data_IF_644206017449
#
_entry.id   IF_644206017449
#
_cell.length_a   1.000
_cell.length_b   1.000
_cell.length_c   1.000
_cell.angle_alpha   90.00
_cell.angle_beta   90.00
_cell.angle_gamma   90.00
#
_symmetry.space_group_name_H-M   'P 1'
#
loop_
_entity.id
_entity.type
_entity.pdbx_description
1 polymer ?
#
# COMPACT_ATOMS: atom_id res chain seq x y z
N UNK A 1 9.76 2.72 -13.52
CA UNK A 1 10.60 3.09 -12.14
C UNK A 1 11.69 3.66 -12.56
N UNK A 2 12.49 4.46 -12.46
CA UNK A 2 13.82 5.45 -12.27
C UNK A 2 14.10 4.87 -10.60
N UNK A 3 14.20 4.69 -10.04
CA UNK A 3 14.70 5.40 -8.55
C UNK A 3 15.87 4.14 -8.07
N UNK A 4 16.31 4.38 -6.85
CA UNK A 4 16.93 3.16 -6.22
C UNK A 4 15.97 2.55 -5.13
N UNK A 5 15.37 2.03 -5.09
CA UNK A 5 14.10 0.88 -4.51
C UNK A 5 14.81 0.76 -2.95
N UNK A 6 16.46 1.46 -2.68
CA UNK A 6 17.04 1.13 -1.23
C UNK A 6 16.70 2.47 -0.33
N UNK A 7 16.45 3.48 -1.52
CA UNK A 7 16.08 5.01 -0.82
C UNK A 7 14.70 5.06 -0.59
N UNK A 8 14.60 5.20 0.76
CA UNK A 8 12.81 5.38 1.54
C UNK A 8 13.56 6.04 2.61
N UNK A 9 12.80 7.40 2.89
CA UNK A 9 12.95 8.26 4.04
C UNK A 9 11.84 7.86 5.11
N UNK A 10 12.24 6.70 5.89
CA UNK A 10 11.40 5.79 6.84
C UNK A 10 11.37 6.70 8.23
N UNK A 11 12.27 7.82 8.55
CA UNK A 11 11.56 8.75 10.03
C UNK A 11 10.74 9.81 8.99
N UNK A 12 10.39 10.20 7.90
CA UNK A 12 9.64 11.03 7.77
C UNK A 12 8.08 9.89 7.47
N UNK A 13 8.14 8.67 7.45
CA UNK A 13 6.74 8.33 7.42
C UNK A 13 6.47 7.53 8.63
N UNK A 14 7.78 8.01 10.03
CA UNK A 14 7.52 7.66 10.77
C UNK A 14 7.66 6.12 11.48
N UNK A 15 8.63 5.73 10.62
CA UNK A 15 8.97 4.11 10.76
C UNK A 15 10.48 4.14 11.06
N UNK A 16 10.83 3.41 11.81
CA UNK A 16 12.03 3.08 12.30
C UNK A 16 13.15 2.34 10.72
N UNK A 17 14.05 2.50 10.51
CA UNK A 17 14.61 2.06 10.06
C UNK A 17 14.66 0.15 9.90
N UNK A 18 14.57 -0.39 11.09
CA UNK A 18 14.24 -1.64 11.02
C UNK A 18 12.59 -1.91 10.33
N UNK A 19 11.87 -1.61 11.03
CA UNK A 19 10.37 -1.45 10.30
C UNK A 19 10.58 -1.07 8.95
N UNK A 20 10.93 -0.51 8.18
CA UNK A 20 11.01 0.14 6.60
C UNK A 20 11.50 -0.96 6.09
N UNK A 21 13.28 -1.87 6.26
CA UNK A 21 13.49 -2.78 5.64
C UNK A 21 12.64 -4.23 5.80
N UNK A 22 12.00 -3.93 6.46
CA UNK A 22 10.83 -5.43 6.84
C UNK A 22 9.77 -4.98 6.24
N UNK A 23 9.13 -3.93 5.68
CA UNK A 23 7.72 -3.47 4.80
C UNK A 23 8.15 -3.82 3.77
N UNK A 24 6.93 -4.60 3.26
CA UNK A 24 6.61 -5.01 1.83
C UNK A 24 7.45 -3.46 0.99
N UNK A 25 8.30 -3.92 -0.22
CA UNK A 25 8.55 -2.52 -1.27
C UNK A 25 6.95 -1.65 -1.49
N UNK A 26 5.92 -2.77 -1.59
CA UNK A 26 4.53 -1.89 -2.34
C UNK A 26 4.18 -0.88 -0.77
N UNK A 27 4.20 -1.27 0.07
CA UNK A 27 4.11 -0.24 1.18
C UNK A 27 4.49 0.92 1.03
N UNK A 28 5.90 0.71 1.00
CA UNK A 28 6.99 1.63 1.07
C UNK A 28 6.39 2.90 -0.73
N UNK A 29 6.25 2.08 -1.80
CA UNK A 29 5.45 2.84 -2.76
C UNK A 29 4.63 3.61 -2.47
N UNK A 30 3.76 3.03 -2.07
CA UNK A 30 2.25 3.54 -1.42
C UNK A 30 2.56 5.04 -0.91
N UNK A 31 2.97 4.93 0.09
CA UNK A 31 3.37 5.40 1.13
C UNK A 31 3.90 7.11 -0.15
N UNK A 32 5.32 6.80 -0.51
CA UNK A 32 5.30 7.60 -1.47
C UNK A 32 4.78 8.52 -2.51
N UNK A 33 3.90 7.61 -3.30
CA UNK A 33 2.92 8.07 -4.25
C UNK A 33 2.00 9.00 -3.49
N UNK A 34 1.61 8.23 -2.66
CA UNK A 34 0.46 8.80 -1.77
C UNK A 34 0.88 10.23 -1.39
N UNK A 35 1.91 10.71 -0.92
CA UNK A 35 2.36 12.06 -0.56
C UNK A 35 2.70 12.42 -2.12
N UNK A 36 2.88 12.52 -3.18
CA UNK A 36 3.14 13.02 -3.78
C UNK A 36 1.69 13.40 -4.52
N UNK A 37 0.86 12.52 -4.72
CA UNK A 37 -0.67 12.92 -5.04
C UNK A 37 -0.96 13.78 -4.19
N UNK A 38 -1.25 13.75 -2.78
CA UNK A 38 -1.43 14.73 -1.95
C UNK A 38 -0.86 16.06 -2.71
N UNK A 39 0.62 16.35 -2.88
CA UNK A 39 1.01 17.41 -3.00
C UNK A 39 0.92 17.89 -4.90
N UNK A 40 0.66 16.87 -5.56
CA UNK A 40 0.03 17.24 -6.63
C UNK A 40 -1.24 17.75 -6.78
N UNK A 41 -2.22 17.57 -5.66
CA UNK A 41 -3.72 17.65 -5.56
C UNK A 41 -3.83 19.24 -4.91
N UNK A 42 -2.46 19.71 -4.47
CA UNK A 42 -2.33 21.24 -3.90
C UNK A 42 -2.48 21.33 -2.52
N UNK A 43 -2.83 20.42 -1.79
CA UNK A 43 -3.05 19.77 -0.29
C UNK A 43 -1.79 20.31 0.17
N UNK A 44 -1.62 21.07 1.66
CA UNK A 44 -0.47 20.39 2.37
C UNK A 44 -1.41 19.53 3.45
N UNK A 45 -0.14 18.91 4.39
CA UNK A 45 0.00 17.59 4.73
C UNK A 45 -1.23 17.70 5.67
N UNK A 46 -0.95 19.31 6.52
CA UNK A 46 -1.36 19.56 7.35
C UNK A 46 -3.44 19.83 7.34
N UNK A 47 -3.48 20.30 5.94
CA UNK A 47 -5.00 20.20 5.65
C UNK A 47 -5.76 18.46 5.26
N UNK A 48 -4.41 17.89 5.06
CA UNK A 48 -5.33 16.29 4.67
C UNK A 48 -5.14 15.53 5.76
N UNK A 49 -4.00 15.48 7.26
CA UNK A 49 -4.22 14.93 8.41
C UNK A 49 -5.30 14.58 8.93
N UNK A 50 -5.85 14.49 9.30
CA UNK A 50 -7.12 14.29 10.49
C UNK A 50 -8.19 14.28 9.64
N UNK A 51 -8.34 14.43 7.97
CA UNK A 51 -9.30 14.43 7.54
C UNK A 51 -10.43 13.36 7.09
N UNK A 52 -11.67 13.11 6.84
CA UNK A 52 -12.29 12.67 6.42
C UNK A 52 -12.27 12.32 5.13
N UNK A 53 -11.29 11.21 4.81
CA UNK A 53 -10.80 11.02 3.65
C UNK A 53 -10.82 9.62 3.70
N UNK A 54 -11.59 8.58 2.34
CA UNK A 54 -11.69 7.23 2.39
C UNK A 54 -10.47 6.59 1.57
N UNK A 55 -9.48 5.61 2.26
CA UNK A 55 -8.21 4.99 1.70
C UNK A 55 -8.91 3.69 0.69
N UNK A 56 -8.74 3.75 -0.46
CA UNK A 56 -9.10 2.33 -1.37
C UNK A 56 -7.52 1.99 -2.18
N UNK A 57 -7.17 0.56 -1.58
CA UNK A 57 -6.03 0.27 -2.09
C UNK A 57 -6.39 -1.24 -3.12
N UNK A 58 -5.85 -1.12 -4.53
CA UNK A 58 -5.52 -2.70 -4.91
C UNK A 58 -4.89 -3.14 -4.48
N UNK A 59 -4.94 -4.49 -4.61
CA UNK A 59 -3.53 -4.74 -4.48
C UNK A 59 -3.79 -7.11 -4.52
N UNK A 60 -3.18 -7.06 -5.30
CA UNK A 60 -3.26 -8.64 -5.51
C UNK A 60 -1.98 -9.63 -5.14
N UNK A 61 -0.60 -9.21 -5.47
CA UNK A 61 0.76 -9.83 -5.06
C UNK A 61 1.09 -10.11 -4.01
N UNK A 62 1.28 -11.59 -3.47
CA UNK A 62 2.03 -11.67 -2.13
C UNK A 62 3.55 -11.89 -2.21
N UNK A 63 4.22 -11.89 -3.89
CA UNK A 63 5.42 -12.34 -3.61
C UNK A 63 6.35 -12.17 -2.58
N UNK A 64 6.05 -10.84 -2.13
CA UNK A 64 7.33 -10.60 -0.57
C UNK A 64 6.69 -11.10 0.44
N UNK A 65 5.76 -11.40 1.03
CA UNK A 65 5.69 -12.62 1.87
C UNK A 65 6.22 -13.98 1.58
N UNK A 66 5.87 -14.30 0.25
CA UNK A 66 6.31 -15.48 0.42
C UNK A 66 7.86 -15.90 0.19
N UNK A 67 8.37 -15.29 0.11
CA UNK A 67 9.99 -14.97 -0.18
C UNK A 67 10.17 -15.19 1.30
N UNK A 68 9.56 -14.37 1.78
CA UNK A 68 10.39 -14.09 3.75
C UNK A 68 10.19 -15.79 4.03
N UNK A 69 9.42 -16.24 3.82
CA UNK A 69 8.82 -17.59 4.02
C UNK A 69 9.43 -18.63 4.27
N UNK A 70 10.81 -18.12 3.19
CA UNK A 70 11.11 -19.47 2.82
C UNK A 70 12.36 -19.97 3.44
N UNK A 71 12.57 -18.88 3.93
CA UNK A 71 13.99 -18.79 5.42
C UNK A 71 13.05 -18.27 6.73
N UNK A 72 12.18 -18.98 7.01
CA UNK A 72 11.97 -18.32 8.89
C UNK A 72 12.97 -18.24 9.58
N UNK A 73 14.27 -18.63 9.47
CA UNK A 73 15.44 -18.17 11.01
C UNK A 73 15.73 -16.78 10.16
N UNK A 74 15.42 -16.10 8.99
CA UNK A 74 15.96 -15.08 8.69
C UNK A 74 15.26 -14.07 8.84
N UNK A 75 13.80 -14.59 8.99
CA UNK A 75 12.64 -13.56 8.95
C UNK A 75 12.64 -13.06 10.75
N UNK A 76 13.27 -11.42 10.21
CA UNK A 76 13.71 -9.93 11.71
C UNK A 76 11.95 -10.25 12.33
N UNK A 77 12.00 -9.91 13.72
CA UNK A 77 10.53 -10.00 15.10
C UNK A 77 9.73 -9.35 14.17
N UNK A 78 9.72 -8.17 13.54
CA UNK A 78 8.94 -6.85 13.09
C UNK A 78 8.09 -7.71 11.94
N UNK A 79 8.60 -8.52 11.38
CA UNK A 79 7.70 -9.42 9.92
C UNK A 79 6.74 -10.16 10.50
N UNK A 80 7.11 -10.53 11.92
CA UNK A 80 6.28 -11.87 12.37
C UNK A 80 4.89 -10.99 13.31
N UNK A 81 5.02 -9.49 13.45
CA UNK A 81 3.81 -8.86 13.46
C UNK A 81 2.89 -8.57 12.92
N UNK A 82 2.44 -8.98 11.28
CA UNK A 82 2.02 -9.05 10.56
C UNK A 82 1.77 -7.88 9.83
N UNK A 83 2.31 -6.61 10.83
CA UNK A 83 2.19 -5.27 10.36
C UNK A 83 2.83 -5.02 8.75
N UNK A 84 4.16 -5.38 8.54
CA UNK A 84 4.53 -5.15 7.39
C UNK A 84 4.27 -6.07 6.36
N UNK A 85 3.75 -7.19 6.55
CA UNK A 85 2.92 -7.79 5.18
C UNK A 85 1.97 -8.32 4.80
N UNK A 86 1.24 -7.54 6.22
CA UNK A 86 -0.23 -7.85 5.61
C UNK A 86 -0.87 -6.69 4.84
N UNK A 87 -1.89 -8.13 3.81
CA UNK A 87 -2.32 -6.93 2.71
C UNK A 87 -3.54 -5.75 3.61
N UNK A 88 -4.07 -5.95 4.28
CA UNK A 88 -5.04 -5.44 5.07
C UNK A 88 -4.06 -3.81 5.44
N UNK A 89 -2.64 -3.93 5.45
CA UNK A 89 -2.17 -2.82 5.82
C UNK A 89 -1.95 -1.86 4.68
N UNK A 90 -2.08 -2.63 3.62
CA UNK A 90 -1.84 -1.40 2.19
C UNK A 90 -2.79 -0.22 2.38
N UNK A 91 -4.21 -0.26 2.77
CA UNK A 91 -4.76 0.79 2.67
C UNK A 91 -4.63 1.54 4.47
N UNK A 92 -4.26 0.48 5.07
CA UNK A 92 -4.47 0.99 6.45
C UNK A 92 -3.30 2.18 7.06
N UNK A 93 -1.86 1.69 6.68
CA UNK A 93 -0.79 2.57 6.66
C UNK A 93 -1.22 3.89 6.21
N UNK A 94 -1.65 3.94 4.99
CA UNK A 94 -1.84 5.66 4.44
C UNK A 94 -2.95 5.74 5.84
N UNK A 95 -3.79 5.75 5.59
CA UNK A 95 -4.64 5.94 6.77
C UNK A 95 -4.10 6.49 8.41
N UNK A 96 -3.25 5.04 8.64
CA UNK A 96 -2.55 5.38 9.37
C UNK A 96 -1.40 6.87 9.93
N UNK A 97 -0.82 6.86 8.26
CA UNK A 97 0.39 7.73 8.61
C UNK A 97 -0.54 9.32 8.53
N UNK A 98 -1.41 9.23 8.02
CA UNK A 98 -2.17 10.57 7.64
C UNK A 98 -3.14 11.00 8.82
N UNK A 99 -3.35 10.06 9.30
CA UNK A 99 -4.54 10.21 10.40
C UNK A 99 -5.96 10.03 9.99
N UNK A 100 -6.34 9.53 8.94
CA UNK A 100 -7.65 9.10 8.09
C UNK A 100 -9.14 9.00 8.81
N UNK A 101 -10.08 9.16 8.84
CA UNK A 101 -11.00 8.98 9.28
C UNK A 101 -12.36 8.43 8.58
N UNK A 102 -11.92 8.57 7.46
CA UNK A 102 -13.28 7.62 6.48
C UNK A 102 -12.74 6.37 5.92
N UNK A 103 -13.79 5.32 5.66
CA UNK A 103 -13.12 3.60 5.30
C UNK A 103 -11.95 3.57 4.78
N UNK A 104 -11.27 2.27 5.68
CA UNK A 104 -9.77 2.11 5.02
C UNK A 104 -10.08 0.66 4.56
N UNK A 105 -10.03 0.18 3.15
CA UNK A 105 -9.96 -0.56 2.55
C UNK A 105 -9.08 -1.44 1.73
N UNK A 106 -8.77 -2.72 1.61
CA UNK A 106 -7.52 -3.14 0.84
C UNK A 106 -8.60 -3.96 -0.18
N UNK A 107 -7.84 -4.33 -1.83
CA UNK A 107 -9.32 -4.68 -2.59
C UNK A 107 -8.42 -5.63 -2.98
N UNK A 108 -8.65 -7.11 -3.64
CA UNK A 108 -8.57 -7.74 -4.22
C UNK A 108 -9.53 -8.50 -5.51
N UNK A 109 -9.13 -7.99 -6.57
CA UNK A 109 -10.34 -8.59 -7.61
C UNK A 109 -9.01 -8.93 -8.79
N UNK A 110 -8.28 -9.15 -8.49
CA UNK A 110 -6.96 -9.75 -9.43
C UNK A 110 -6.76 -8.90 -10.26
N UNK A 111 -6.52 -8.55 -11.70
CA UNK A 111 -6.15 -7.58 -12.44
C UNK A 111 -7.12 -6.37 -12.28
N UNK A 112 -8.25 -6.44 -11.97
CA UNK A 112 -9.20 -5.31 -12.03
C UNK A 112 -9.02 -4.55 -10.66
N UNK A 113 -8.37 -4.90 -9.77
CA UNK A 113 -8.30 -4.33 -8.25
C UNK A 113 -8.05 -2.84 -8.44
N UNK A 114 -7.03 -2.09 -9.11
CA UNK A 114 -7.45 -0.82 -8.96
C UNK A 114 -8.24 -0.14 -9.57
N UNK A 115 -9.19 -0.63 -10.47
CA UNK A 115 -10.34 0.12 -10.90
C UNK A 115 -11.52 -0.45 -10.13
N UNK A 116 -11.50 -1.47 -9.46
CA UNK A 116 -12.40 -1.91 -8.54
C UNK A 116 -12.74 -0.88 -7.10
N UNK A 117 -10.84 -0.14 -6.73
CA UNK A 117 -10.49 0.72 -5.39
C UNK A 117 -10.99 1.97 -6.51
N UNK A 118 -10.78 2.11 -7.17
CA UNK A 118 -11.37 3.89 -8.33
C UNK A 118 -12.82 3.71 -7.78
N UNK A 119 -13.64 2.87 -8.17
CA UNK A 119 -15.05 2.52 -8.49
C UNK A 119 -15.65 2.98 -7.12
N UNK A 120 -15.05 2.17 -6.01
CA UNK A 120 -15.64 2.30 -4.65
C UNK A 120 -15.03 4.04 -4.03
N UNK A 121 -14.11 4.40 -4.18
CA UNK A 121 -13.58 5.53 -3.84
C UNK A 121 -14.62 7.08 -4.55
N UNK A 122 -14.75 6.10 -5.77
CA UNK A 122 -15.88 6.95 -6.58
C UNK A 122 -17.32 7.14 -6.05
N UNK A 123 -17.97 5.59 -4.97
CA UNK A 123 -19.10 5.28 -4.74
C UNK A 123 -18.67 6.39 -3.55
N UNK A 124 -17.83 6.00 -2.47
CA UNK A 124 -17.47 6.90 -0.86
C UNK A 124 -17.85 8.17 -0.84
N UNK A 125 -17.30 9.27 -1.97
CA UNK A 125 -17.82 10.06 -2.36
C UNK A 125 -19.45 10.93 -2.74
N UNK A 126 -19.49 9.99 -3.26
CA UNK A 126 -21.36 9.99 -4.22
C UNK A 126 -22.13 9.72 -2.95
N UNK A 127 -22.15 8.38 -2.29
CA UNK A 127 -22.64 8.58 -0.89
C UNK A 127 -22.39 9.40 0.29
N UNK A 128 -21.56 9.88 0.83
CA UNK A 128 -20.60 10.79 1.65
C UNK A 128 -19.89 10.30 2.73
N UNK A 129 -19.79 9.12 2.81
CA UNK A 129 -19.24 8.56 3.48
C UNK A 129 -17.67 9.11 3.76
N UNK A 130 -17.28 9.71 3.12
CA UNK A 130 -15.66 10.64 2.87
C UNK A 130 -15.95 11.62 2.21
N UNK A 131 -15.19 12.99 2.69
CA UNK A 131 -15.22 14.26 1.36
C UNK A 131 -14.24 14.01 0.43
N UNK A 132 -13.55 13.01 0.69
CA UNK A 132 -12.41 13.29 -0.27
C UNK A 132 -11.68 11.16 -0.28
N UNK A 133 -11.63 11.01 -1.57
CA UNK A 133 -11.28 9.36 -1.60
C UNK A 133 -9.26 9.70 -2.22
N UNK A 134 -8.60 9.05 -1.30
CA UNK A 134 -7.14 8.33 -1.94
C UNK A 134 -7.27 6.77 -2.82
N UNK A 135 -7.50 6.58 -3.51
CA UNK A 135 -7.35 5.57 -4.42
C UNK A 135 -5.88 5.27 -5.33
N UNK A 136 -5.50 4.12 -4.64
CA UNK A 136 -4.25 3.30 -4.99
C UNK A 136 -4.34 2.18 -5.80
N UNK A 137 -3.17 1.49 -6.38
CA UNK A 137 -2.78 0.33 -7.07
C UNK A 137 -1.22 -0.26 -7.06
N UNK A 138 -1.11 -1.07 -6.33
CA UNK A 138 0.25 -1.47 -6.24
C UNK A 138 0.03 -3.28 -6.93
N UNK A 139 0.76 -3.47 -7.45
CA UNK A 139 1.70 -5.02 -8.12
C UNK A 139 2.60 -4.92 -8.30
N UNK A 140 3.95 -5.57 -7.87
CA UNK A 140 5.06 -5.67 -7.80
C UNK A 140 5.43 -7.30 -7.84
N UNK A 141 5.96 -7.66 -9.35
CA UNK A 141 6.13 -9.33 -9.39
C UNK A 141 8.24 -8.94 -8.78
N UNK A 142 8.08 -9.54 -7.77
CA UNK A 142 9.26 -10.08 -6.97
C UNK A 142 9.94 -11.11 -7.25
N UNK A 143 8.71 -12.57 -7.58
CA UNK A 143 9.59 -13.70 -7.34
C UNK A 143 9.04 -13.98 -9.02
N UNK A 144 9.69 -15.02 -9.31
CA UNK A 144 9.72 -15.99 -10.81
C UNK A 144 8.68 -16.53 -10.93
N UNK A 145 7.76 -17.17 -9.34
CA UNK A 145 6.80 -17.84 -9.40
C UNK A 145 5.82 -17.42 -10.46
N UNK A 146 5.30 -16.30 -10.43
CA UNK A 146 4.45 -15.78 -11.09
C UNK A 146 4.39 -15.65 -12.27
N UNK A 147 5.40 -15.82 -13.15
CA UNK A 147 5.83 -15.20 -14.20
C UNK A 147 5.74 -17.20 -15.14
N UNK A 148 6.16 -17.78 -14.17
CA UNK A 148 6.67 -19.15 -14.80
C UNK A 148 5.26 -19.74 -14.60
N UNK A 149 3.85 -19.26 -13.34
CA UNK A 149 2.46 -20.47 -13.41
C UNK A 149 1.85 -19.38 -15.01
N UNK A 150 2.18 -17.87 -14.93
CA UNK A 150 1.28 -17.22 -15.74
C UNK A 150 1.60 -18.01 -17.16
N UNK A 151 3.28 -18.09 -17.70
CA UNK A 151 3.66 -18.73 -18.74
C UNK A 151 2.63 -19.84 -19.00
N UNK A 152 2.28 -20.78 -17.81
CA UNK A 152 2.23 -22.32 -18.20
C UNK A 152 0.45 -22.84 -18.41
N UNK A 153 -0.05 -21.26 -18.39
CA UNK A 153 -1.69 -21.05 -18.50
C UNK A 153 -1.52 -20.78 -20.28
N UNK A 154 -2.05 -22.20 -21.15
CA UNK A 154 -2.08 -21.54 -22.06
C UNK A 154 -3.28 -22.09 -23.11
#
# INVERSE_FOLDING_TARGET
>A
MQGDLSRFDAPFFNLTAAEAAALDPQQRFLLECSYEAVENAGLSLGDFQGSSTSVFVGSFCTDYTDMLWRDPESVPMYQCTNAGQSRANMANRLSYFYDLKGPSVTIDTACSTSLVALHLGCQSLRTGDARRALVAGASAILSHEVMVTMSMMR
#
